data_IF_011311122528
#
_entry.id   IF_011311122528
#
_cell.length_a   1.000
_cell.length_b   1.000
_cell.length_c   1.000
_cell.angle_alpha   90.00
_cell.angle_beta   90.00
_cell.angle_gamma   90.00
#
_symmetry.space_group_name_H-M   'P 1'
#
loop_
_entity.id
_entity.type
_entity.pdbx_description
1 polymer ?
#
# COMPACT_ATOMS: atom_id res chain seq x y z
N UNK A 1 18.33 13.86 -8.71
CA UNK A 1 16.92 13.34 -8.86
C UNK A 1 17.54 12.38 -7.72
N UNK A 2 16.73 11.86 -6.74
CA UNK A 2 17.42 11.42 -5.37
C UNK A 2 16.51 9.74 -6.23
N UNK A 3 17.13 8.59 -6.50
CA UNK A 3 16.81 7.21 -7.04
C UNK A 3 15.15 6.69 -5.71
N UNK A 4 14.27 6.45 -6.80
CA UNK A 4 13.27 6.43 -5.90
C UNK A 4 13.71 4.94 -5.10
N UNK A 5 14.57 3.90 -5.65
CA UNK A 5 15.00 2.69 -5.27
C UNK A 5 15.24 3.19 -4.37
N UNK A 6 16.59 3.64 -4.09
CA UNK A 6 17.39 4.30 -2.59
C UNK A 6 16.14 4.88 -1.60
N UNK A 7 15.54 5.44 -2.00
CA UNK A 7 13.98 6.01 -1.07
C UNK A 7 13.23 4.93 -0.68
N UNK A 8 13.02 3.67 -1.45
CA UNK A 8 12.55 3.07 -1.09
C UNK A 8 12.91 2.00 -0.36
N UNK A 9 14.38 1.99 -0.58
CA UNK A 9 15.03 0.55 0.35
C UNK A 9 15.25 1.20 1.69
N UNK A 10 15.76 3.00 1.96
CA UNK A 10 15.55 3.35 3.26
C UNK A 10 14.12 3.58 3.98
N UNK A 11 13.28 3.57 3.24
CA UNK A 11 11.68 3.31 3.71
C UNK A 11 11.18 1.75 4.46
N UNK A 12 12.04 0.79 3.59
CA UNK A 12 11.26 -0.37 4.07
C UNK A 12 12.53 -1.02 5.42
N UNK A 13 13.90 -0.25 5.54
CA UNK A 13 14.27 -0.20 6.78
C UNK A 13 13.82 0.19 7.62
N UNK A 14 13.48 1.12 7.37
CA UNK A 14 12.47 2.15 9.05
C UNK A 14 11.70 0.85 9.35
N UNK A 15 10.63 0.61 8.46
CA UNK A 15 9.45 -0.69 8.62
C UNK A 15 9.96 -1.87 9.44
N UNK A 16 11.44 -2.03 9.07
CA UNK A 16 11.94 -3.84 9.15
C UNK A 16 11.67 -4.01 10.80
N UNK A 17 11.78 -3.65 11.66
CA UNK A 17 11.27 -3.88 13.43
C UNK A 17 10.34 -3.05 13.37
N UNK A 18 9.94 -2.08 13.12
CA UNK A 18 8.50 -1.32 13.52
C UNK A 18 7.74 -2.05 14.27
N UNK A 19 6.52 -1.82 14.74
CA UNK A 19 5.32 -2.42 15.38
C UNK A 19 4.23 -1.61 14.02
N UNK A 20 3.45 -2.81 13.73
CA UNK A 20 2.15 -2.92 12.76
C UNK A 20 1.24 -2.30 13.61
N UNK A 21 0.83 -0.99 13.04
CA UNK A 21 -0.31 0.10 14.02
C UNK A 21 -1.54 0.29 13.15
N UNK A 22 -2.26 -0.18 13.49
CA UNK A 22 -3.83 -0.33 12.65
C UNK A 22 -4.07 1.46 12.66
N UNK A 23 -4.22 2.00 11.38
CA UNK A 23 -4.61 3.81 11.20
C UNK A 23 -3.18 4.02 11.36
N UNK A 24 -2.04 3.82 11.82
CA UNK A 24 -0.68 4.55 11.57
C UNK A 24 0.22 4.00 10.67
N UNK A 25 0.38 2.99 10.90
CA UNK A 25 1.26 1.77 9.73
C UNK A 25 1.23 0.35 9.74
N UNK A 26 0.00 0.17 8.55
CA UNK A 26 -0.60 -1.00 8.33
C UNK A 26 -0.66 -1.14 6.80
N UNK A 27 -1.79 -2.08 6.50
CA UNK A 27 -1.19 -2.33 4.87
C UNK A 27 -1.90 -1.14 3.95
N UNK A 28 -2.52 -0.27 4.07
CA UNK A 28 -2.95 0.62 3.60
C UNK A 28 -2.67 1.97 4.21
N UNK A 29 -2.05 2.34 5.24
CA UNK A 29 -1.59 3.79 5.98
C UNK A 29 -0.01 3.95 5.33
N UNK A 30 0.55 2.74 5.47
CA UNK A 30 2.03 2.41 5.48
C UNK A 30 2.04 2.92 3.80
N UNK A 31 1.79 1.98 2.91
CA UNK A 31 1.68 1.97 1.72
C UNK A 31 1.48 3.68 1.07
N UNK A 32 0.16 4.66 1.93
CA UNK A 32 -0.10 5.56 1.45
C UNK A 32 1.08 6.79 2.17
N UNK A 33 1.75 6.39 3.22
CA UNK A 33 3.22 7.82 3.43
C UNK A 33 4.18 7.86 2.84
N UNK A 34 4.02 6.44 1.97
CA UNK A 34 5.48 6.45 1.11
C UNK A 34 4.66 7.12 -0.34
N UNK A 35 3.23 7.05 -0.51
CA UNK A 35 3.03 7.85 -1.62
C UNK A 35 3.20 9.75 -1.28
N UNK A 36 2.87 9.88 0.24
CA UNK A 36 3.32 11.19 0.36
C UNK A 36 4.60 12.13 0.40
N UNK A 37 5.60 10.33 0.84
CA UNK A 37 6.73 10.64 0.80
C UNK A 37 7.82 10.96 -0.40
N UNK A 38 6.94 10.20 -1.32
CA UNK A 38 7.55 10.50 -2.84
C UNK A 38 7.31 11.61 -3.59
N UNK A 39 5.33 11.69 -3.44
CA UNK A 39 4.80 12.97 -4.12
C UNK A 39 4.78 14.20 -3.34
N UNK A 40 5.14 14.50 -2.21
CA UNK A 40 4.75 15.65 -1.81
C UNK A 40 3.03 15.89 -1.20
N UNK A 41 2.64 15.21 -1.31
CA UNK A 41 0.74 15.18 -1.41
C UNK A 41 0.10 13.86 -0.15
N UNK A 42 -0.63 14.83 0.34
CA UNK A 42 -1.52 13.95 1.78
C UNK A 42 -2.54 13.05 0.79
N UNK A 43 -2.69 11.66 1.21
CA UNK A 43 -3.69 10.85 0.41
C UNK A 43 -4.67 11.05 1.62
N UNK A 44 -5.27 11.79 1.22
CA UNK A 44 -6.87 11.13 2.13
C UNK A 44 -7.61 9.79 2.46
N UNK A 45 -6.65 8.91 2.85
CA UNK A 45 -7.35 7.82 3.29
C UNK A 45 -8.48 7.85 4.45
N UNK A 46 -9.38 7.20 4.72
CA UNK A 46 -10.45 7.26 6.01
C UNK A 46 -9.68 7.26 6.78
N UNK A 47 -9.73 7.56 8.13
CA UNK A 47 -9.12 7.09 9.49
C UNK A 47 -9.66 5.84 9.89
N UNK A 48 -8.91 5.09 10.48
CA UNK A 48 -9.54 3.95 11.57
C UNK A 48 -8.57 3.49 12.06
N UNK A 49 -9.32 3.25 13.46
CA UNK A 49 -8.13 2.25 14.60
C UNK A 49 -7.89 0.86 14.74
N UNK A 50 -8.72 -0.07 14.35
CA UNK A 50 -8.80 -1.00 14.28
C UNK A 50 -9.27 -2.02 12.72
N UNK A 51 -8.88 -3.33 12.96
CA UNK A 51 -8.97 -3.98 11.73
C UNK A 51 -10.19 -4.16 11.53
N UNK A 52 -11.36 -4.27 13.20
CA UNK A 52 -12.52 -4.22 12.12
C UNK A 52 -13.46 -2.78 11.93
N UNK A 53 -12.79 -1.92 12.45
CA UNK A 53 -13.21 -0.67 11.60
C UNK A 53 -12.90 -0.39 10.25
N UNK A 54 -11.49 -0.79 9.59
CA UNK A 54 -11.15 -0.69 8.26
C UNK A 54 -12.06 -1.95 8.19
N UNK A 55 -11.93 -3.15 7.76
CA UNK A 55 -13.67 -4.05 7.78
C UNK A 55 -15.22 -3.15 7.31
N UNK A 56 -15.33 -2.50 8.26
CA UNK A 56 -16.51 -1.69 8.28
C UNK A 56 -16.45 -1.07 7.01
N UNK A 57 -15.43 0.06 7.02
CA UNK A 57 -15.35 1.24 5.96
C UNK A 57 -14.77 -0.10 4.53
N UNK A 58 -14.57 -1.06 4.26
CA UNK A 58 -14.59 -1.77 3.36
C UNK A 58 -15.72 -2.69 2.94
N UNK A 59 -16.66 -2.60 3.66
CA UNK A 59 -18.41 -3.35 3.53
C UNK A 59 -18.68 -1.90 2.74
N UNK A 60 -18.81 -1.04 3.68
CA UNK A 60 -19.65 0.37 3.20
C UNK A 60 -19.52 0.62 1.65
N UNK A 61 -18.01 0.80 1.03
CA UNK A 61 -17.86 0.93 0.32
C UNK A 61 -17.00 0.05 -0.71
N UNK A 62 -17.29 -0.98 -0.23
CA UNK A 62 -17.34 -2.48 -1.30
C UNK A 62 -16.13 -2.99 -1.63
N UNK A 63 -14.96 -2.42 -1.81
CA UNK A 63 -13.40 -2.93 -1.48
C UNK A 63 -12.72 -1.80 -1.01
N UNK A 64 -11.16 -2.15 -0.52
CA UNK A 64 -10.45 -1.50 -0.58
C UNK A 64 -9.93 -0.45 -1.92
N UNK A 65 -9.84 -1.45 -2.58
CA UNK A 65 -9.50 -0.22 -4.27
C UNK A 65 -10.33 0.73 -4.26
N UNK A 66 -11.46 0.81 -3.95
CA UNK A 66 -12.92 1.79 -4.17
C UNK A 66 -12.14 2.98 -3.12
N UNK A 67 -11.90 2.59 -1.77
CA UNK A 67 -10.92 3.60 -1.00
C UNK A 67 -9.69 4.53 -1.82
N UNK A 68 -8.76 3.73 -1.99
CA UNK A 68 -7.69 3.75 -2.82
C UNK A 68 -7.64 4.74 -4.11
N UNK A 69 -8.61 4.27 -5.22
CA UNK A 69 -8.99 5.03 -6.38
C UNK A 69 -9.38 6.89 -5.96
N UNK A 70 -10.42 6.65 -5.35
CA UNK A 70 -11.14 7.82 -4.55
C UNK A 70 -10.06 8.73 -4.19
N UNK A 71 -8.98 8.25 -2.95
CA UNK A 71 -8.06 8.90 -2.73
C UNK A 71 -6.73 9.50 -2.92
N UNK A 72 -6.83 8.32 -4.21
CA UNK A 72 -5.37 8.54 -5.34
C UNK A 72 -6.10 9.93 -6.38
N UNK A 73 -6.65 9.41 -6.70
CA UNK A 73 -7.71 10.26 -7.94
C UNK A 73 -7.43 11.43 -7.45
N UNK A 74 -7.58 11.88 -6.24
CA UNK A 74 -7.51 13.28 -5.93
C UNK A 74 -6.05 14.11 -5.91
N UNK A 75 -4.88 12.92 -5.83
CA UNK A 75 -3.84 13.07 -5.68
C UNK A 75 -3.17 13.45 -6.98
N UNK A 76 -4.36 12.94 -8.23
CA UNK A 76 -3.46 13.00 -9.74
C UNK A 76 -2.89 11.68 -10.08
N UNK A 77 -2.94 10.36 -9.22
CA UNK A 77 -2.58 9.11 -9.48
C UNK A 77 -3.13 8.30 -10.10
N UNK A 78 -3.20 7.82 -10.95
CA UNK A 78 -3.55 6.65 -11.80
C UNK A 78 -3.04 5.30 -12.03
N UNK A 79 -3.85 4.48 -12.49
CA UNK A 79 -3.82 2.67 -12.40
C UNK A 79 -2.75 2.47 -13.52
N UNK A 80 -1.90 1.78 -13.45
CA UNK A 80 -1.01 1.04 -14.11
C UNK A 80 -0.68 -0.28 -14.76
N UNK A 81 -1.03 -1.04 -15.44
CA UNK A 81 -0.63 -2.39 -16.01
C UNK A 81 0.42 -2.81 -15.67
N UNK A 82 1.31 -1.94 -15.49
CA UNK A 82 2.94 -2.70 -15.09
C UNK A 82 3.36 -1.86 -13.98
N UNK A 83 3.65 -2.84 -13.28
CA UNK A 83 4.02 -2.05 -12.04
C UNK A 83 5.62 -1.85 -12.39
N UNK A 84 5.80 -0.81 -11.72
CA UNK A 84 7.39 -0.61 -11.49
C UNK A 84 7.71 -0.43 -9.91
N UNK A 85 9.03 -0.39 -9.71
CA UNK A 85 9.79 -0.01 -8.54
C UNK A 85 9.20 1.47 -7.42
N UNK A 86 8.27 1.21 -6.75
CA UNK A 86 7.87 1.94 -5.48
C UNK A 86 6.28 2.08 -6.05
N UNK A 87 5.74 1.75 -7.03
CA UNK A 87 4.40 1.57 -7.30
C UNK A 87 3.61 0.95 -6.41
N UNK A 88 2.33 1.56 -6.14
CA UNK A 88 1.81 0.98 -4.78
C UNK A 88 0.33 0.12 -5.31
N UNK A 89 -0.09 -0.85 -4.72
CA UNK A 89 -1.34 -1.70 -4.52
C UNK A 89 -1.91 -1.94 -4.10
N UNK A 90 -2.94 -2.73 -4.78
CA UNK A 90 -3.69 -4.09 -3.89
C UNK A 90 -4.26 -5.35 -4.37
N UNK A 91 -3.71 -6.24 -2.97
CA UNK A 91 -3.45 -7.69 -3.64
C UNK A 91 -4.34 -8.29 -2.57
N UNK A 92 -4.93 -9.34 -3.20
CA UNK A 92 -6.01 -9.91 -2.96
C UNK A 92 -5.25 -11.61 -2.32
N UNK A 93 -5.12 -11.57 -0.88
CA UNK A 93 -4.72 -12.45 -0.42
C UNK A 93 -5.89 -13.75 0.13
N UNK A 94 -5.74 -14.61 0.24
CA UNK A 94 -6.31 -15.77 0.79
C UNK A 94 -6.67 -16.14 2.30
N UNK A 95 -5.87 -15.16 2.65
CA UNK A 95 -6.21 -15.00 4.32
C UNK A 95 -6.46 -13.82 5.24
N UNK A 96 -6.08 -13.21 4.56
CA UNK A 96 -6.83 -11.48 4.84
C UNK A 96 -7.48 -10.77 3.86
N UNK A 97 -7.62 -11.21 2.88
CA UNK A 97 -9.20 -10.56 1.53
C UNK A 97 -7.82 -9.21 0.86
N UNK A 98 -8.02 -8.14 0.73
CA UNK A 98 -7.40 -6.87 -0.07
C UNK A 98 -6.94 -6.64 0.99
N UNK A 99 -5.57 -6.28 0.51
CA UNK A 99 -4.10 -5.54 1.30
C UNK A 99 -3.67 -4.64 0.14
N UNK A 100 -2.97 -3.84 0.65
CA UNK A 100 -2.27 -2.69 0.33
C UNK A 100 -0.44 -3.13 0.40
N UNK A 101 -0.17 -2.30 -0.34
CA UNK A 101 1.40 -2.40 -0.31
C UNK A 101 2.20 -1.96 -1.11
N UNK A 102 3.82 -1.98 -1.44
CA UNK A 102 4.86 -1.51 -2.26
C UNK A 102 5.72 -2.46 -3.39
N UNK A 103 5.14 -2.01 -4.38
CA UNK A 103 5.79 -3.00 -5.22
C UNK A 103 7.64 -2.84 -5.30
N UNK A 104 8.34 -3.90 -5.10
CA UNK A 104 9.38 -3.81 -5.15
C UNK A 104 10.04 -4.53 -6.21
N UNK A 105 11.29 -4.10 -6.77
CA UNK A 105 12.37 -4.92 -7.66
C UNK A 105 11.74 -6.45 -7.56
N UNK A 106 12.21 -6.92 -9.20
CA UNK A 106 11.53 -8.51 -9.28
C UNK A 106 10.19 -8.93 -9.64
N UNK A 107 9.36 -7.67 -9.54
CA UNK A 107 7.73 -8.33 -9.07
C UNK A 107 8.15 -8.69 -7.72
N UNK A 108 8.41 -8.24 -6.79
CA UNK A 108 7.79 -8.51 -5.21
C UNK A 108 7.32 -7.63 -4.64
N UNK A 109 6.19 -7.84 -4.09
CA UNK A 109 5.35 -6.74 -3.18
C UNK A 109 5.22 -6.98 -1.51
N UNK A 110 5.76 -5.67 -1.25
CA UNK A 110 5.50 -5.66 0.30
C UNK A 110 4.56 -5.18 0.84
N UNK A 111 3.73 -5.67 1.92
CA UNK A 111 3.29 -4.72 3.22
C UNK A 111 3.08 -5.34 4.06
N UNK A 112 2.67 -4.53 5.12
CA UNK A 112 2.77 -4.23 6.52
C UNK A 112 1.93 -5.30 7.12
N UNK A 113 2.21 -6.38 7.95
CA UNK A 113 1.17 -7.65 8.74
C UNK A 113 2.13 -7.38 10.08
N UNK A 114 1.10 -8.44 10.72
CA UNK A 114 0.76 -8.41 12.34
C UNK A 114 1.80 -8.88 12.68
N UNK A 115 2.77 -9.03 13.89
CA UNK A 115 2.99 -7.84 14.88
C UNK A 115 4.04 -6.88 14.18
N UNK A 116 5.00 -7.10 13.38
CA UNK A 116 5.90 -6.35 13.27
C UNK A 116 6.96 -6.81 11.54
N UNK A 117 7.16 -5.30 11.70
CA UNK A 117 7.77 -5.33 10.28
C UNK A 117 6.75 -5.23 8.89
N UNK A 118 7.51 -5.44 7.95
CA UNK A 118 6.83 -6.18 6.49
C UNK A 118 7.06 -7.19 5.98
N UNK A 119 5.90 -7.85 5.31
CA UNK A 119 6.84 -9.29 4.77
C UNK A 119 6.50 -8.75 3.04
N UNK A 120 7.67 -9.83 2.44
CA UNK A 120 7.52 -9.65 1.12
C UNK A 120 6.95 -11.49 0.77
N UNK A 121 6.17 -10.93 -0.60
CA UNK A 121 6.15 -12.00 -1.74
C UNK A 121 5.86 -11.43 -2.82
N UNK A 122 6.00 -12.52 -3.74
CA UNK A 122 5.75 -12.47 -5.07
C UNK A 122 3.97 -12.11 -5.23
N UNK A 123 3.07 -11.54 -5.56
CA UNK A 123 1.78 -12.11 -6.04
C UNK A 123 1.64 -12.60 -7.55
N UNK A 124 0.81 -13.73 -7.61
CA UNK A 124 0.40 -14.15 -9.11
C UNK A 124 -0.64 -12.84 -9.18
N UNK A 125 -0.40 -13.00 -10.74
CA UNK A 125 -1.05 -11.60 -11.59
C UNK A 125 -2.44 -11.77 -11.51
N UNK A 126 -3.16 -12.51 -11.15
CA UNK A 126 -4.32 -13.20 -11.00
C UNK A 126 -4.63 -12.75 -8.97
N UNK A 127 -4.14 -12.33 -8.46
CA UNK A 127 -4.24 -12.01 -7.22
C UNK A 127 -4.29 -10.44 -7.02
N UNK A 128 -3.22 -9.81 -8.17
CA UNK A 128 -3.39 -8.45 -7.90
C UNK A 128 -4.70 -7.92 -8.67
N UNK A 129 -5.02 -7.17 -7.55
CA UNK A 129 -6.40 -6.65 -7.56
C UNK A 129 -6.05 -5.12 -8.77
N UNK A 130 -5.37 -4.40 -7.93
CA UNK A 130 -5.12 -2.70 -8.57
C UNK A 130 -3.39 -2.63 -8.53
N UNK A 131 -2.70 -1.25 -9.38
CA UNK A 131 -2.12 -0.78 -9.06
C UNK A 131 -1.95 0.11 -9.99
N UNK A 132 -1.37 1.52 -8.87
CA UNK A 132 -0.96 2.40 -9.49
C UNK A 132 0.23 3.08 -9.70
N UNK A 133 0.80 3.90 -10.39
CA UNK A 133 1.65 4.49 -10.52
C UNK A 133 2.11 5.96 -10.33
N UNK A 134 3.38 5.91 -9.02
CA UNK A 134 3.39 7.10 -8.51
C UNK A 134 4.87 7.89 -9.28
N UNK A 135 5.22 7.32 -10.15
CA UNK A 135 6.34 7.59 -10.72
C UNK A 135 5.57 8.31 -12.37
#
# INVERSE_FOLDING_TARGET
MTDISEMLKAYLAEAEDAPMVWGESDCSTWPAKWVERVRGVSVPLPAWSSREEAHALMRDTGSLVSLWDEALSECGIYETAVPSIGDVGVILSHAHGEAGGIFIDGGYFAWRAEPTGYRILRPRQNTIVKVWSIQ
#
